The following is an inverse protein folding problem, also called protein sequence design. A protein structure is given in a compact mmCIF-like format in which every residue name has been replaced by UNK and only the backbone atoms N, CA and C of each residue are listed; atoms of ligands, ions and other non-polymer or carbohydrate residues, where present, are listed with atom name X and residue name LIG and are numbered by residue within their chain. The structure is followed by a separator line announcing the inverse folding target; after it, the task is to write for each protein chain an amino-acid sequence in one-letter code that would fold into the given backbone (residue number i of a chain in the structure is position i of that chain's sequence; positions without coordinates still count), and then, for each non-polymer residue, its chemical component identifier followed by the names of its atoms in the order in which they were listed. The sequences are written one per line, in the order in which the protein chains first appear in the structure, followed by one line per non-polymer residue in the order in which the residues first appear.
data_IF_334490117692
#
_entry.id   IF_334490117692
#
_cell.length_a   1.000
_cell.length_b   1.000
_cell.length_c   1.000
_cell.angle_alpha   90.00
_cell.angle_beta   90.00
_cell.angle_gamma   90.00
#
_symmetry.space_group_name_H-M   'P 1'
#
loop_
_entity.id
_entity.type
_entity.pdbx_description
1 polymer ?
#
# COMPACT_ATOMS: atom_id res chain seq x y z
N UNK A 1 -11.35 -55.62 81.87
CA UNK A 1 -10.23 -55.29 81.86
C UNK A 1 -9.67 -55.27 80.63
N UNK A 2 -9.52 -54.23 79.69
CA UNK A 2 -9.45 -53.70 78.28
C UNK A 2 -8.83 -52.26 78.63
N UNK A 3 -7.86 -52.70 77.33
CA UNK A 3 -6.29 -51.62 77.64
C UNK A 3 -6.70 -50.37 76.65
N UNK A 4 -6.54 -48.96 76.24
CA UNK A 4 -6.54 -48.20 75.74
C UNK A 4 -5.84 -48.35 74.80
N UNK A 5 -6.01 -48.11 73.40
CA UNK A 5 -5.05 -47.95 71.80
C UNK A 5 -4.94 -46.64 72.00
N UNK A 6 -3.49 -46.20 71.86
CA UNK A 6 -2.76 -44.39 71.93
C UNK A 6 -3.39 -44.46 70.19
N UNK A 7 -3.74 -43.36 70.19
CA UNK A 7 -4.56 -42.20 68.47
C UNK A 7 -2.82 -41.49 68.05
N UNK A 8 -2.34 -41.87 67.13
CA UNK A 8 -1.48 -41.15 66.66
C UNK A 8 -1.65 -40.28 65.73
N UNK A 9 -1.66 -39.16 66.40
CA UNK A 9 -2.09 -37.22 65.43
C UNK A 9 -1.22 -37.33 63.74
N UNK A 10 -1.26 -38.14 62.90
CA UNK A 10 -0.71 -37.59 61.92
C UNK A 10 -0.85 -35.84 60.90
N UNK A 11 0.27 -35.30 61.14
CA UNK A 11 0.57 -33.85 60.98
C UNK A 11 -0.09 -34.23 59.48
N UNK A 12 -0.76 -33.98 58.58
CA UNK A 12 -0.96 -33.42 57.15
C UNK A 12 -0.60 -32.36 56.68
N UNK A 13 0.86 -32.03 56.32
CA UNK A 13 1.27 -31.19 55.40
C UNK A 13 0.94 -30.59 54.12
N UNK A 14 -0.27 -29.73 54.38
CA UNK A 14 -0.57 -28.69 53.34
C UNK A 14 0.39 -28.02 52.49
N UNK A 15 1.15 -28.76 51.53
CA UNK A 15 2.28 -27.89 50.48
C UNK A 15 1.14 -27.55 49.65
N UNK A 16 0.86 -25.64 49.88
CA UNK A 16 0.63 -25.42 48.74
C UNK A 16 1.19 -24.88 47.68
N UNK A 17 0.72 -25.25 46.43
CA UNK A 17 1.80 -24.62 45.02
C UNK A 17 1.39 -23.72 44.82
N UNK A 18 1.96 -22.98 44.69
CA UNK A 18 1.96 -21.52 44.48
C UNK A 18 1.59 -21.22 42.85
N UNK A 19 0.94 -21.38 41.74
CA UNK A 19 0.90 -21.21 40.69
C UNK A 19 1.09 -20.11 40.11
N UNK A 20 2.07 -19.33 40.22
CA UNK A 20 2.81 -18.37 39.39
C UNK A 20 2.02 -17.81 37.99
N UNK A 21 1.10 -17.59 37.91
CA UNK A 21 0.29 -16.65 36.52
C UNK A 21 1.48 -15.64 36.31
N UNK A 22 2.03 -16.62 35.53
CA UNK A 22 2.97 -14.87 34.70
C UNK A 22 1.65 -14.70 33.48
N UNK A 23 1.24 -13.48 34.09
CA UNK A 23 0.99 -12.24 33.40
C UNK A 23 1.92 -12.13 32.30
N UNK A 24 1.89 -12.75 30.69
CA UNK A 24 2.98 -11.96 29.95
C UNK A 24 2.00 -10.87 29.16
N UNK A 25 2.56 -9.69 30.18
CA UNK A 25 2.52 -8.18 29.27
C UNK A 25 3.09 -8.34 28.69
N UNK A 26 1.52 -8.00 27.75
CA UNK A 26 2.38 -7.59 25.81
C UNK A 26 3.25 -6.73 25.75
N UNK A 27 3.97 -6.11 24.80
CA UNK A 27 5.24 -5.09 24.63
C UNK A 27 4.32 -4.02 25.06
N UNK A 28 4.61 -3.02 26.54
CA UNK A 28 4.07 -2.16 26.49
C UNK A 28 3.67 -1.20 25.60
N UNK A 29 2.67 0.34 25.91
CA UNK A 29 2.84 1.51 24.66
C UNK A 29 4.43 1.76 24.31
N UNK A 30 4.78 1.79 23.14
CA UNK A 30 6.02 2.42 22.80
C UNK A 30 6.12 3.87 23.41
N UNK A 31 6.91 4.75 23.89
CA UNK A 31 7.86 5.37 24.74
C UNK A 31 8.31 6.66 24.19
N UNK A 32 9.34 6.00 23.35
CA UNK A 32 10.41 7.00 22.57
C UNK A 32 9.98 6.50 21.19
N UNK A 33 10.62 7.74 20.24
CA UNK A 33 10.62 7.83 19.04
C UNK A 33 11.32 6.73 18.26
N UNK A 34 12.67 6.28 18.66
CA UNK A 34 12.47 5.20 18.23
C UNK A 34 12.16 3.62 18.26
N UNK A 35 11.44 3.60 19.68
CA UNK A 35 10.25 2.49 20.14
C UNK A 35 8.91 2.48 19.10
N UNK A 36 8.64 3.74 18.85
CA UNK A 36 7.21 4.36 18.14
C UNK A 36 7.89 4.00 16.68
N UNK A 37 8.89 4.16 16.52
CA UNK A 37 9.72 3.79 15.09
C UNK A 37 9.40 2.34 14.77
N UNK A 38 10.21 1.80 15.64
CA UNK A 38 10.30 -0.03 15.57
C UNK A 38 9.23 -0.85 15.24
N UNK A 39 8.61 -0.31 16.53
CA UNK A 39 6.71 -0.85 16.18
C UNK A 39 6.00 -0.87 14.90
N UNK A 40 5.89 0.72 14.14
CA UNK A 40 5.48 0.93 13.22
C UNK A 40 5.96 0.02 11.91
N UNK A 41 7.51 -0.13 12.08
CA UNK A 41 8.27 -1.01 11.02
C UNK A 41 8.13 -2.62 11.19
N UNK A 42 7.95 -3.23 12.84
CA UNK A 42 7.20 -3.51 12.49
C UNK A 42 5.64 -4.34 11.78
N UNK A 43 5.08 -3.48 11.91
CA UNK A 43 3.28 -3.38 11.21
C UNK A 43 3.54 -3.29 9.95
N UNK A 44 4.25 -2.48 9.27
CA UNK A 44 4.37 -2.22 8.00
C UNK A 44 5.19 -3.69 7.35
N UNK A 45 5.99 -4.23 8.30
CA UNK A 45 6.55 -5.97 7.61
C UNK A 45 5.63 -6.66 7.63
N UNK A 46 4.47 -6.68 8.61
CA UNK A 46 3.79 -8.16 8.85
C UNK A 46 2.96 -7.42 7.89
N UNK A 47 2.09 -6.37 7.52
CA UNK A 47 1.48 -6.11 6.15
C UNK A 47 1.80 -6.75 4.73
N UNK A 48 3.18 -6.01 4.84
CA UNK A 48 3.95 -6.95 3.37
C UNK A 48 4.43 -7.89 3.30
N UNK A 49 4.47 -8.68 4.55
CA UNK A 49 4.45 -9.76 4.27
C UNK A 49 3.33 -10.71 3.81
N UNK A 50 2.29 -10.11 4.02
CA UNK A 50 0.96 -10.92 3.88
C UNK A 50 0.68 -10.24 2.68
N UNK A 51 0.86 -9.55 1.81
CA UNK A 51 0.56 -9.11 0.50
C UNK A 51 1.57 -9.39 -0.48
N UNK A 52 2.92 -10.32 0.35
CA UNK A 52 4.11 -10.77 -0.04
C UNK A 52 3.52 -12.17 -1.01
N UNK A 53 3.07 -12.79 0.04
CA UNK A 53 2.64 -14.08 0.37
C UNK A 53 1.92 -14.26 -0.81
N UNK A 54 0.61 -13.25 -1.06
CA UNK A 54 -0.08 -13.52 -1.96
C UNK A 54 -0.16 -13.45 -3.57
N UNK A 55 0.22 -14.36 -4.11
CA UNK A 55 0.44 -14.64 -5.75
C UNK A 55 -0.67 -13.28 -6.07
N UNK A 56 -1.91 -13.54 -6.01
CA UNK A 56 -3.00 -13.23 -6.94
C UNK A 56 -3.45 -12.40 -5.82
N UNK A 57 -4.27 -10.67 -6.15
CA UNK A 57 -4.99 -9.99 -5.12
C UNK A 57 -5.72 -9.12 -6.04
N UNK A 58 -7.31 -8.85 -4.89
CA UNK A 58 -7.85 -7.52 -5.42
C UNK A 58 -8.61 -7.05 -4.33
N UNK A 59 -8.48 -5.85 -4.48
CA UNK A 59 -8.36 -4.38 -3.95
C UNK A 59 -9.45 -3.51 -4.68
N UNK A 60 -10.75 -2.71 -3.67
CA UNK A 60 -10.71 -1.61 -4.10
C UNK A 60 -10.36 -0.49 -3.48
N UNK A 61 -10.45 0.54 -3.82
CA UNK A 61 -10.34 1.98 -2.97
C UNK A 61 -10.89 3.03 -3.74
N UNK A 62 -11.45 4.16 -2.36
CA UNK A 62 -11.83 4.89 -2.61
C UNK A 62 -10.93 6.36 -2.22
N UNK A 63 -10.99 6.95 -3.22
CA UNK A 63 -9.39 8.29 -3.28
C UNK A 63 -10.77 9.28 -3.21
N UNK A 64 -10.25 10.47 -2.19
CA UNK A 64 -10.35 11.53 -2.34
C UNK A 64 -9.11 12.27 -1.97
N UNK A 65 -9.63 13.56 -3.67
CA UNK A 65 -7.85 14.83 -3.28
C UNK A 65 -8.99 15.91 -3.88
N UNK A 66 -7.42 17.15 -3.89
CA UNK A 66 -8.32 18.04 -4.43
C UNK A 66 -7.41 18.14 -5.71
N UNK A 67 -8.25 18.96 -6.60
CA UNK A 67 -7.92 18.70 -8.20
C UNK A 67 -7.81 20.08 -8.61
N UNK A 68 -6.88 20.46 -9.24
CA UNK A 68 -7.05 21.91 -9.39
C UNK A 68 -7.17 22.40 -11.04
N UNK A 69 -8.76 22.67 -11.19
CA UNK A 69 -9.49 23.25 -12.35
C UNK A 69 -8.18 23.77 -13.40
N UNK A 70 -8.82 23.68 -14.91
CA UNK A 70 -8.06 24.86 -15.32
C UNK A 70 -8.27 26.15 -15.09
N UNK A 71 -9.47 25.97 -14.56
CA UNK A 71 -9.40 27.39 -13.88
C UNK A 71 -8.92 28.33 -12.75
N UNK A 72 -7.88 27.16 -12.37
CA UNK A 72 -7.21 27.49 -11.34
C UNK A 72 -8.27 27.45 -9.95
N UNK A 73 -9.65 27.17 -9.98
CA UNK A 73 -10.05 26.77 -8.84
C UNK A 73 -9.60 25.19 -8.53
N UNK A 74 -9.52 25.06 -6.84
CA UNK A 74 -9.51 23.69 -6.46
C UNK A 74 -10.81 22.95 -6.41
N UNK A 75 -11.24 21.81 -6.58
CA UNK A 75 -12.14 20.73 -6.48
C UNK A 75 -11.85 19.50 -5.64
N UNK A 76 -12.45 19.23 -4.68
CA UNK A 76 -12.13 18.13 -4.37
C UNK A 76 -13.30 16.90 -5.25
N UNK A 77 -12.24 16.10 -5.70
CA UNK A 77 -13.16 15.10 -6.51
C UNK A 77 -13.23 13.60 -5.47
N UNK A 78 -13.54 12.63 -6.06
CA UNK A 78 -13.74 11.24 -5.40
C UNK A 78 -13.89 10.41 -6.30
N UNK A 79 -12.73 8.93 -6.50
CA UNK A 79 -12.52 8.23 -7.67
C UNK A 79 -12.35 7.29 -6.47
N UNK A 80 -13.34 6.36 -7.29
CA UNK A 80 -13.02 4.76 -6.85
C UNK A 80 -12.14 4.07 -8.01
N UNK A 81 -11.35 3.04 -7.56
CA UNK A 81 -10.63 2.31 -7.84
C UNK A 81 -10.51 0.87 -7.57
N UNK A 82 -10.84 -0.13 -8.66
CA UNK A 82 -10.95 -1.21 -8.54
C UNK A 82 -9.22 -1.80 -8.96
N UNK A 83 -8.56 -2.45 -8.41
CA UNK A 83 -6.81 -2.75 -8.43
C UNK A 83 -7.01 -4.41 -8.48
N UNK A 84 -6.43 -5.52 -9.88
CA UNK A 84 -6.23 -7.01 -9.80
C UNK A 84 -4.61 -6.90 -9.97
N UNK A 85 -4.10 -7.31 -8.89
CA UNK A 85 -2.66 -7.98 -9.43
C UNK A 85 -2.48 -9.45 -9.60
N UNK A 86 -1.48 -9.99 -10.28
CA UNK A 86 -1.39 -10.71 -10.16
C UNK A 86 0.52 -11.23 -10.89
N UNK A 87 0.84 -11.08 -9.73
CA UNK A 87 2.55 -11.21 -9.62
C UNK A 87 3.55 -12.72 -10.16
N UNK A 88 4.24 -12.35 -10.87
CA UNK A 88 5.23 -10.44 -10.55
C UNK A 88 4.90 -9.64 -12.11
N UNK A 89 4.39 -10.30 -12.66
CA UNK A 89 3.99 -9.34 -14.25
C UNK A 89 2.85 -9.13 -15.08
N UNK A 90 2.05 -8.92 -13.94
CA UNK A 90 0.26 -8.77 -13.76
C UNK A 90 -0.26 -7.84 -13.69
N UNK A 91 -0.85 -6.60 -14.16
CA UNK A 91 -1.98 -6.08 -13.25
C UNK A 91 -3.13 -5.58 -13.90
N UNK A 92 -4.09 -5.06 -13.48
CA UNK A 92 -5.68 -4.42 -14.00
C UNK A 92 -5.88 -3.97 -13.30
N UNK A 93 -6.12 -2.18 -13.67
CA UNK A 93 -6.85 -1.03 -12.78
C UNK A 93 -7.87 -0.17 -13.88
N UNK A 94 -8.87 -0.30 -12.93
CA UNK A 94 -10.07 0.93 -13.55
C UNK A 94 -10.40 1.77 -12.22
N UNK A 95 -10.29 2.41 -13.01
CA UNK A 95 -11.21 3.82 -12.41
C UNK A 95 -12.72 4.17 -12.78
N UNK A 96 -13.39 4.52 -11.80
CA UNK A 96 -14.61 5.39 -11.78
C UNK A 96 -15.07 5.99 -10.59
N UNK A 97 -16.18 6.73 -11.51
CA UNK A 97 -16.15 7.95 -10.75
C UNK A 97 -15.70 9.37 -10.90
N UNK A 98 -16.47 10.61 -11.81
CA UNK A 98 -15.61 11.60 -12.52
C UNK A 98 -14.69 11.31 -13.50
N UNK A 99 -13.88 10.32 -13.16
CA UNK A 99 -12.57 10.00 -14.17
C UNK A 99 -12.98 8.16 -14.65
N UNK A 100 -13.05 8.21 -16.34
CA UNK A 100 -13.13 6.52 -16.45
C UNK A 100 -11.71 5.90 -16.77
N UNK A 101 -11.16 5.46 -16.51
CA UNK A 101 -9.10 5.26 -17.13
C UNK A 101 -9.41 3.73 -16.62
N UNK A 102 -8.59 2.75 -17.49
CA UNK A 102 -8.36 1.42 -17.13
C UNK A 102 -6.36 1.50 -17.91
N UNK A 103 -6.00 1.02 -16.92
CA UNK A 103 -4.77 0.43 -16.84
C UNK A 103 -4.46 -0.79 -17.18
N UNK A 104 -3.49 -1.40 -18.13
CA UNK A 104 -3.66 -2.77 -18.07
C UNK A 104 -1.82 -3.06 -18.30
N UNK A 105 -1.14 -3.94 -17.76
CA UNK A 105 0.67 -4.76 -17.59
C UNK A 105 0.13 -6.05 -18.03
N UNK A 106 0.60 -6.74 -18.79
CA UNK A 106 0.76 -8.11 -19.51
C UNK A 106 2.10 -8.71 -19.16
N UNK A 107 2.72 -8.27 -18.54
CA UNK A 107 4.44 -8.43 -18.72
C UNK A 107 5.59 -7.82 -19.51
N UNK A 108 4.48 -7.37 -20.72
CA UNK A 108 5.36 -7.41 -22.02
C UNK A 108 5.08 -5.66 -22.22
N UNK A 109 3.62 -5.00 -21.93
CA UNK A 109 3.50 -4.07 -22.75
C UNK A 109 2.61 -3.42 -21.63
N UNK A 110 2.41 -1.66 -21.04
CA UNK A 110 1.25 -1.30 -20.62
C UNK A 110 0.30 -0.24 -21.34
N UNK A 111 -0.38 -1.04 -21.17
CA UNK A 111 -1.62 -0.06 -21.93
C UNK A 111 -2.42 0.90 -20.78
N UNK A 112 -2.54 2.27 -20.97
CA UNK A 112 -3.78 3.03 -20.46
C UNK A 112 -4.69 3.63 -21.61
N UNK A 113 -6.07 3.66 -21.35
CA UNK A 113 -7.20 3.76 -22.00
C UNK A 113 -7.41 4.97 -20.69
N UNK A 114 -8.29 6.21 -21.30
CA UNK A 114 -8.92 7.32 -20.87
C UNK A 114 -10.42 7.59 -21.41
N UNK A 115 -11.07 7.25 -20.91
CA UNK A 115 -12.32 6.68 -22.04
C UNK A 115 -12.96 8.09 -22.05
N UNK A 116 -13.20 9.01 -21.35
CA UNK A 116 -13.89 10.15 -21.51
C UNK A 116 -13.13 11.08 -22.57
N UNK A 117 -11.51 10.97 -22.50
CA UNK A 117 -11.08 11.70 -23.79
C UNK A 117 -11.48 10.84 -25.17
N UNK A 118 -11.26 9.75 -25.14
CA UNK A 118 -11.51 8.58 -26.09
C UNK A 118 -10.03 8.41 -26.70
N UNK A 119 -9.09 8.45 -26.01
CA UNK A 119 -7.59 8.20 -26.50
C UNK A 119 -6.89 6.57 -25.74
N UNK A 120 -6.12 6.45 -26.14
CA UNK A 120 -5.59 5.22 -25.58
C UNK A 120 -4.01 5.88 -25.40
N UNK A 121 -2.97 5.08 -24.78
CA UNK A 121 -1.55 5.12 -24.73
C UNK A 121 -0.90 3.61 -25.12
N UNK A 122 -0.05 3.01 -25.71
CA UNK A 122 0.69 1.85 -25.44
C UNK A 122 2.15 2.19 -25.29
N UNK A 123 2.92 1.44 -24.20
CA UNK A 123 4.30 1.49 -24.57
C UNK A 123 4.61 0.07 -24.05
N UNK A 124 5.87 -0.64 -24.28
CA UNK A 124 6.45 -1.62 -23.73
C UNK A 124 6.92 -1.14 -22.13
N UNK A 125 6.66 -2.12 -21.82
CA UNK A 125 7.06 -2.10 -20.01
C UNK A 125 8.29 -2.84 -19.54
N UNK A 126 9.03 -3.09 -18.70
CA UNK A 126 9.95 -3.97 -18.00
C UNK A 126 9.36 -5.28 -17.75
N UNK A 127 9.59 -6.42 -17.29
CA UNK A 127 9.30 -7.35 -16.65
C UNK A 127 8.79 -7.51 -15.81
N UNK A 128 8.81 -7.09 -14.62
CA UNK A 128 7.96 -7.28 -13.89
C UNK A 128 7.20 -5.64 -13.12
N UNK A 129 6.33 -5.96 -12.51
CA UNK A 129 5.68 -4.99 -11.51
C UNK A 129 6.33 -3.76 -11.25
N UNK A 130 7.51 -4.50 -10.31
CA UNK A 130 8.22 -3.29 -9.44
C UNK A 130 8.84 -2.73 -10.67
N UNK A 131 9.24 -2.91 -11.35
CA UNK A 131 10.10 -2.15 -12.72
C UNK A 131 10.05 -1.41 -13.46
N UNK A 132 8.54 -2.10 -13.78
CA UNK A 132 7.29 -1.53 -14.33
C UNK A 132 6.44 -0.07 -13.64
N UNK A 133 6.25 -0.28 -12.08
CA UNK A 133 6.26 1.12 -11.30
C UNK A 133 6.87 2.10 -11.42
N UNK A 134 8.32 1.90 -10.93
CA UNK A 134 9.62 2.53 -11.29
C UNK A 134 9.39 3.47 -12.32
N UNK A 135 9.39 2.40 -13.81
CA UNK A 135 9.51 3.41 -14.71
C UNK A 135 8.27 4.47 -14.99
N UNK A 136 6.97 4.03 -14.91
CA UNK A 136 5.99 5.33 -14.68
C UNK A 136 6.37 6.03 -13.76
N UNK A 137 6.87 5.78 -12.54
CA UNK A 137 6.76 7.05 -11.89
C UNK A 137 8.35 7.86 -12.30
N UNK A 138 9.77 7.10 -12.97
CA UNK A 138 10.34 8.02 -13.21
C UNK A 138 10.33 8.77 -14.55
N UNK A 139 10.25 7.90 -15.19
CA UNK A 139 9.22 8.79 -16.97
C UNK A 139 8.32 9.71 -16.82
N UNK A 140 7.01 9.39 -16.43
CA UNK A 140 5.98 9.81 -16.49
C UNK A 140 5.49 10.90 -15.29
N UNK A 141 5.74 10.09 -13.71
CA UNK A 141 5.41 11.28 -12.77
C UNK A 141 4.14 10.56 -12.00
N UNK A 142 3.70 9.05 -12.72
CA UNK A 142 2.44 8.74 -12.87
C UNK A 142 2.60 8.00 -11.32
N UNK A 143 1.88 7.96 -10.65
CA UNK A 143 1.89 7.15 -9.09
C UNK A 143 0.32 7.16 -9.08
N UNK A 144 -0.06 6.42 -7.78
CA UNK A 144 -1.30 6.32 -7.27
C UNK A 144 -1.26 5.53 -6.21
N UNK A 145 -2.29 5.80 -5.30
CA UNK A 145 -2.22 5.38 -4.05
C UNK A 145 -1.54 4.01 -3.15
N UNK A 146 -2.27 3.12 -4.39
CA UNK A 146 -1.94 1.53 -4.20
C UNK A 146 -0.94 1.09 -4.48
N UNK A 147 -0.34 1.94 -5.45
CA UNK A 147 1.26 1.27 -6.75
C UNK A 147 1.89 0.97 -5.27
N UNK A 148 2.18 1.34 -4.07
CA UNK A 148 3.33 0.98 -3.33
C UNK A 148 2.82 -0.64 -2.48
N UNK A 149 1.42 -1.07 -2.39
CA UNK A 149 0.97 -1.98 -1.86
C UNK A 149 0.86 -2.85 -3.04
N UNK A 150 1.25 -2.74 -4.70
CA UNK A 150 1.20 -3.40 -5.48
C UNK A 150 2.75 -4.30 -5.72
N UNK A 151 3.61 -3.42 -5.39
CA UNK A 151 5.25 -3.58 -5.34
C UNK A 151 5.77 -5.44 -4.95
N UNK A 152 6.13 -5.79 -5.06
CA UNK A 152 6.70 -7.39 -4.66
C UNK A 152 6.64 -7.31 -3.01
N UNK A 153 7.21 -6.33 -2.53
CA UNK A 153 7.72 -6.02 -1.33
C UNK A 153 7.43 -4.67 -0.77
N UNK A 154 6.24 -4.57 -0.60
CA UNK A 154 5.07 -3.09 -0.22
C UNK A 154 5.98 -2.63 1.13
N UNK A 155 6.70 -2.89 1.99
CA UNK A 155 7.53 -2.85 3.05
C UNK A 155 9.20 -1.73 2.51
N UNK A 156 9.45 -2.15 1.22
CA UNK A 156 10.75 -1.60 0.77
C UNK A 156 10.18 -0.32 -0.31
N UNK A 157 9.36 -0.19 -0.81
CA UNK A 157 8.49 0.69 -1.42
C UNK A 157 8.40 1.78 -0.67
N UNK A 158 7.74 1.30 0.54
CA UNK A 158 6.97 2.38 2.17
C UNK A 158 7.70 2.91 2.50
N UNK A 159 9.23 1.53 3.34
CA UNK A 159 10.13 2.44 4.19
C UNK A 159 11.46 2.98 3.73
N UNK A 160 12.21 3.98 3.40
CA UNK A 160 13.24 3.75 3.38
C UNK A 160 14.46 3.65 4.52
N UNK A 161 15.71 4.48 4.81
CA UNK A 161 16.34 4.58 5.64
C UNK A 161 16.23 6.08 6.81
N UNK A 162 15.88 7.02 5.72
CA UNK A 162 15.17 8.22 5.78
C UNK A 162 13.56 8.50 6.32
N UNK A 163 13.66 7.16 6.67
CA UNK A 163 12.17 7.11 7.21
C UNK A 163 11.64 7.02 8.47
N UNK A 164 11.52 8.33 9.34
CA UNK A 164 10.64 8.70 10.43
C UNK A 164 9.33 8.80 11.04
N UNK A 165 9.39 8.72 12.13
CA UNK A 165 8.00 8.81 12.67
C UNK A 165 7.44 7.21 13.67
N UNK A 166 6.57 6.26 12.96
CA UNK A 166 6.02 4.93 13.38
C UNK A 166 4.55 5.32 13.95
N UNK A 167 4.65 4.16 15.16
CA UNK A 167 3.38 4.10 15.84
C UNK A 167 2.93 4.79 16.04
N UNK A 168 1.50 5.72 16.23
CA UNK A 168 0.80 7.27 16.65
C UNK A 168 0.16 6.08 18.09
N UNK A 169 -0.54 5.86 18.05
CA UNK A 169 -1.80 4.87 18.56
C UNK A 169 -2.44 4.03 17.64
N UNK A 170 -4.28 3.39 19.18
CA UNK A 170 -4.60 2.65 18.56
C UNK A 170 -5.81 3.54 18.70
N UNK A 171 -6.85 3.32 17.26
CA UNK A 171 -8.29 3.85 17.15
C UNK A 171 -9.09 3.03 16.83
N UNK A 172 -10.32 3.26 17.31
CA UNK A 172 -11.31 2.52 16.84
C UNK A 172 -12.33 2.68 16.03
N UNK A 173 -12.59 1.95 14.54
CA UNK A 173 -13.63 2.27 13.78
C UNK A 173 -14.24 1.03 13.53
N UNK A 174 -15.78 1.56 14.29
CA UNK A 174 -16.82 0.69 14.10
C UNK A 174 -16.50 -0.58 15.29
N UNK A 175 -16.59 -1.59 14.95
CA UNK A 175 -16.00 -2.74 16.11
C UNK A 175 -14.63 -3.09 16.03
N UNK A 176 -13.95 -2.87 14.52
CA UNK A 176 -12.49 -2.70 14.48
C UNK A 176 -11.40 -2.01 15.37
N UNK A 177 -10.23 -2.65 15.79
CA UNK A 177 -9.18 -1.69 16.48
C UNK A 177 -8.16 -1.90 15.43
N UNK A 178 -7.91 -0.21 15.06
CA UNK A 178 -6.81 -0.20 14.02
C UNK A 178 -5.23 0.75 15.11
N UNK A 179 -4.17 -0.50 14.68
CA UNK A 179 -3.29 0.58 14.83
C UNK A 179 -3.22 1.57 13.91
N UNK A 180 -3.09 3.09 14.37
CA UNK A 180 -2.44 3.81 13.08
C UNK A 180 -0.93 4.39 13.53
N UNK A 181 -0.24 4.24 12.06
CA UNK A 181 1.09 4.98 12.17
C UNK A 181 1.08 6.10 11.19
N UNK A 182 2.08 6.91 11.55
CA UNK A 182 2.27 8.15 10.91
C UNK A 182 3.95 8.35 10.39
N UNK A 183 4.57 8.60 9.14
CA UNK A 183 5.73 8.14 8.85
C UNK A 183 5.77 9.65 8.20
N UNK A 184 7.16 9.90 8.19
CA UNK A 184 7.42 10.93 7.17
C UNK A 184 8.93 11.35 6.28
N UNK A 185 8.77 11.22 5.19
CA UNK A 185 10.07 10.90 4.13
C UNK A 185 10.17 12.38 3.55
N UNK A 186 11.74 12.64 2.86
CA UNK A 186 11.71 13.57 2.14
C UNK A 186 10.80 13.91 0.74
N UNK A 187 10.08 15.08 1.63
CA UNK A 187 8.70 15.64 0.81
C UNK A 187 7.35 15.40 0.65
N UNK A 188 7.26 14.10 1.48
CA UNK A 188 6.22 13.02 1.27
C UNK A 188 5.65 12.86 3.21
N UNK A 189 4.78 12.86 3.40
CA UNK A 189 4.45 12.62 5.07
C UNK A 189 2.78 11.73 4.75
N UNK A 190 3.20 10.57 5.35
CA UNK A 190 1.71 9.69 5.17
C UNK A 190 1.77 8.78 6.62
N UNK A 191 0.03 8.76 6.56
CA UNK A 191 -0.66 7.98 7.77
C UNK A 191 -1.36 6.99 7.00
N UNK A 192 -1.58 5.61 7.99
CA UNK A 192 -1.88 4.34 7.85
C UNK A 192 -2.93 3.95 8.86
N UNK A 193 -4.09 3.04 8.58
CA UNK A 193 -4.53 2.35 9.66
C UNK A 193 -4.38 0.97 9.39
N UNK A 194 -4.11 0.41 10.33
CA UNK A 194 -4.21 -1.16 9.83
C UNK A 194 -4.39 -2.17 10.69
N UNK A 195 -5.57 -3.05 10.94
CA UNK A 195 -6.35 -3.74 11.60
C UNK A 195 -5.18 -4.27 13.09
N UNK A 196 -5.81 -4.08 14.63
CA UNK A 196 -4.90 -4.76 14.84
C UNK A 196 -5.07 -6.98 14.80
N UNK A 197 -6.30 -7.01 14.59
CA UNK A 197 -6.51 -8.15 14.25
C UNK A 197 -6.96 -8.66 13.09
N UNK A 198 -6.83 -10.08 13.25
CA UNK A 198 -7.10 -10.48 11.47
C UNK A 198 -5.85 -10.11 10.42
N UNK A 199 -6.29 -10.52 9.60
CA UNK A 199 -5.39 -9.88 8.26
C UNK A 199 -4.99 -7.99 8.59
N UNK A 200 -3.57 -7.78 8.50
CA UNK A 200 -3.09 -6.90 8.88
C UNK A 200 -3.17 -5.85 7.53
N UNK A 201 -4.31 -5.78 6.28
CA UNK A 201 -4.41 -5.04 5.24
C UNK A 201 -4.58 -3.83 5.92
N UNK A 202 -4.30 -2.33 5.08
CA UNK A 202 -4.43 -1.33 4.96
C UNK A 202 -6.15 -0.75 4.80
N UNK A 203 -6.45 -0.46 5.99
CA UNK A 203 -8.40 0.20 5.53
C UNK A 203 -8.29 1.60 5.29
N UNK A 204 -7.16 2.18 5.48
CA UNK A 204 -7.06 3.79 5.30
C UNK A 204 -5.84 3.90 5.25
N UNK A 205 -5.45 5.21 4.42
CA UNK A 205 -4.04 6.13 4.20
C UNK A 205 -4.63 7.49 3.84
N UNK A 206 -3.67 8.20 4.42
CA UNK A 206 -3.65 10.02 4.00
C UNK A 206 -2.20 10.32 3.67
N UNK A 207 -1.96 10.57 2.48
CA UNK A 207 -0.39 10.86 1.80
C UNK A 207 -0.76 12.26 1.71
N UNK A 208 0.62 13.42 2.07
CA UNK A 208 0.43 14.74 2.18
C UNK A 208 1.92 14.61 1.36
N UNK A 209 1.62 15.37 0.20
CA UNK A 209 3.10 15.66 -1.12
C UNK A 209 3.15 17.15 -0.73
N UNK A 210 4.16 17.50 -0.24
CA UNK A 210 5.02 19.25 -0.23
C UNK A 210 5.31 18.95 -1.06
N UNK A 211 4.78 19.93 -2.05
CA UNK A 211 5.54 20.50 -3.83
C UNK A 211 5.51 22.27 -3.43
N UNK A 212 6.75 23.00 -3.59
CA UNK A 212 7.55 23.92 -3.33
C UNK A 212 6.42 24.86 -2.86
N UNK A 213 5.08 25.52 -3.39
CA UNK A 213 3.89 25.98 -3.33
C UNK A 213 2.63 25.50 -2.56
N UNK A 214 2.17 24.38 -3.02
CA UNK A 214 1.13 23.80 -2.64
C UNK A 214 1.31 22.02 -1.83
N UNK A 215 0.02 22.05 -0.96
CA UNK A 215 0.19 20.54 0.25
C UNK A 215 -1.04 20.19 -1.10
N UNK A 216 -0.47 18.82 -1.17
CA UNK A 216 -1.63 17.74 -2.09
C UNK A 216 -1.90 16.43 -1.27
N UNK A 217 -3.10 16.60 -0.91
CA UNK A 217 -3.67 15.37 0.15
C UNK A 217 -4.12 14.31 -0.18
N UNK A 218 -4.41 12.98 -0.32
CA UNK A 218 -4.80 11.88 -1.08
C UNK A 218 -5.53 11.44 0.12
N UNK A 219 -6.98 10.91 0.48
CA UNK A 219 -7.28 10.25 1.27
C UNK A 219 -7.49 8.84 0.38
N UNK A 220 -7.28 7.64 0.94
CA UNK A 220 -7.54 6.75 0.28
C UNK A 220 -8.03 5.19 1.37
N UNK A 221 -9.24 4.72 1.22
CA UNK A 221 -9.89 3.98 1.93
C UNK A 221 -10.25 2.61 1.06
N UNK A 222 -9.39 1.33 1.80
CA UNK A 222 -9.39 0.16 0.60
C UNK A 222 -10.52 -0.32 1.49
N UNK A 223 -11.37 -1.33 0.63
CA UNK A 223 -12.44 -2.26 0.70
C UNK A 223 -12.19 -3.09 0.28
N UNK A 224 -13.06 -4.50 0.23
CA UNK A 224 -12.75 -5.78 -0.36
C UNK A 224 -11.60 -6.12 -0.81
N UNK A 225 -10.90 -6.36 0.13
CA UNK A 225 -9.33 -7.16 -0.12
C UNK A 225 -9.27 -8.83 -0.21
N UNK A 226 -9.23 -9.26 -1.06
CA UNK A 226 -8.97 -10.95 -1.75
C UNK A 226 -7.97 -11.34 -2.20
N UNK A 227 -7.27 -11.50 -0.82
CA UNK A 227 -6.12 -12.23 -1.13
C UNK A 227 -5.97 -13.49 -2.19
N UNK A 228 -6.89 -13.95 -2.76
CA UNK A 228 -6.72 -15.68 -3.34
C UNK A 228 -8.09 -15.53 -4.55
N UNK A 229 -8.26 -14.08 -5.23
CA UNK A 229 -9.73 -14.39 -6.31
C UNK A 229 -9.46 -14.90 -7.39
N UNK A 230 -10.10 -15.90 -7.90
CA UNK A 230 -10.13 -16.44 -9.34
C UNK A 230 -10.40 -15.51 -10.43
N UNK A 231 -9.38 -15.03 -10.94
CA UNK A 231 -8.71 -14.21 -12.15
C UNK A 231 -8.85 -14.34 -13.40
N UNK A 232 -9.45 -14.86 -13.84
CA UNK A 232 -9.60 -14.83 -15.68
C UNK A 232 -8.19 -14.29 -16.37
N UNK A 233 -7.96 -15.15 -17.38
CA UNK A 233 -6.41 -14.58 -17.67
C UNK A 233 -6.77 -13.50 -18.87
N UNK A 234 -7.60 -13.43 -19.58
CA UNK A 234 -8.25 -12.53 -20.47
C UNK A 234 -8.21 -10.70 -19.69
N UNK A 235 -8.44 -11.11 -18.48
CA UNK A 235 -8.48 -9.55 -17.38
C UNK A 235 -7.58 -8.90 -17.66
N UNK A 236 -5.91 -9.80 -18.13
CA UNK A 236 -4.84 -8.75 -18.37
C UNK A 236 -4.59 -8.41 -19.41
N UNK A 237 -5.64 -8.57 -20.38
CA UNK A 237 -5.64 -8.44 -21.95
C UNK A 237 -6.25 -6.98 -22.53
N UNK A 238 -5.55 -5.83 -23.02
CA UNK A 238 -6.09 -4.67 -22.89
C UNK A 238 -7.17 -4.77 -23.96
N UNK A 239 -8.15 -4.01 -23.56
CA UNK A 239 -9.16 -4.01 -24.84
C UNK A 239 -9.65 -2.41 -24.85
N UNK A 240 -9.49 -1.72 -26.45
CA UNK A 240 -9.37 -0.63 -26.48
C UNK A 240 -10.40 -0.82 -27.42
N UNK A 241 -11.10 0.04 -27.35
CA UNK A 241 -12.67 0.82 -28.67
C UNK A 241 -12.09 0.99 -29.54
N UNK A 242 -12.22 0.56 -31.14
CA UNK A 242 -11.82 0.58 -32.27
C UNK A 242 -11.94 2.71 -32.29
N UNK A 243 -12.88 3.18 -31.67
CA UNK A 243 -13.13 4.46 -32.44
C UNK A 243 -12.06 5.47 -31.31
N UNK A 244 -11.55 4.90 -30.52
CA UNK A 244 -10.05 5.96 -30.05
C UNK A 244 -9.16 5.97 -30.63
N UNK A 245 -8.40 7.26 -30.35
CA UNK A 245 -7.04 7.76 -31.01
C UNK A 245 -6.09 7.17 -29.80
N UNK A 246 -4.76 6.65 -31.07
CA UNK A 246 -4.12 6.02 -30.41
C UNK A 246 -3.00 7.97 -30.07
N UNK A 247 -2.35 8.05 -28.80
CA UNK A 247 -1.38 9.41 -27.91
C UNK A 247 -0.04 8.90 -27.74
N UNK A 248 0.88 9.03 -27.91
CA UNK A 248 1.86 9.11 -27.24
C UNK A 248 1.93 9.49 -25.55
N UNK A 249 2.35 7.95 -24.98
CA UNK A 249 2.57 8.76 -23.29
C UNK A 249 4.08 9.88 -23.28
N UNK A 250 3.92 11.00 -23.10
CA UNK A 250 4.42 12.37 -22.77
C UNK A 250 5.23 11.87 -21.64
N UNK A 251 6.93 12.15 -21.99
CA UNK A 251 7.32 12.08 -20.73
C UNK A 251 7.32 13.68 -20.16
N UNK A 252 7.13 13.46 -18.60
CA UNK A 252 7.12 14.42 -17.54
C UNK A 252 8.50 15.33 -18.14
N UNK A 253 8.11 16.17 -18.83
CA UNK A 253 9.77 16.92 -19.03
C UNK A 253 10.28 17.24 -17.34
N UNK A 254 11.36 17.05 -17.22
CA UNK A 254 12.06 16.99 -16.06
C UNK A 254 12.50 18.66 -15.66
N UNK A 255 11.28 19.00 -14.87
CA UNK A 255 11.46 20.06 -13.88
C UNK A 255 11.99 19.45 -12.14
N UNK A 256 13.39 18.94 -12.59
CA UNK A 256 14.31 18.67 -11.63
C UNK A 256 15.41 19.29 -11.94
N UNK A 257 14.78 20.41 -10.81
CA UNK A 257 15.73 21.54 -10.48
C UNK A 257 16.00 20.68 -9.41
N UNK A 258 17.39 20.07 -9.10
CA UNK A 258 18.11 19.96 -7.94
C UNK A 258 17.61 18.48 -7.43
N UNK A 259 17.91 17.04 -8.38
CA UNK A 259 18.65 16.17 -8.29
C UNK A 259 20.39 16.43 -8.81
N UNK A 260 20.94 15.42 -7.71
CA UNK A 260 22.50 15.12 -8.85
C UNK A 260 22.54 14.58 -10.27
N UNK A 261 22.77 14.99 -10.97
CA UNK A 261 23.16 14.38 -12.20
C UNK A 261 23.55 13.45 -12.28
N UNK A 262 22.78 12.20 -12.13
CA UNK A 262 23.36 10.97 -13.24
C UNK A 262 23.71 10.74 -14.10
N UNK A 263 25.16 11.06 -14.49
CA UNK A 263 25.08 11.09 -15.80
C UNK A 263 25.67 9.33 -16.26
N UNK A 264 24.35 8.96 -17.28
CA UNK A 264 24.89 7.37 -17.89
C UNK A 264 23.54 6.80 -18.14
N UNK A 265 22.29 6.74 -18.78
CA UNK A 265 21.06 6.35 -19.54
C UNK A 265 21.05 7.24 -20.83
N UNK A 266 21.99 6.42 -21.54
CA UNK A 266 21.73 6.37 -22.75
C UNK A 266 19.96 6.56 -23.38
N UNK A 267 19.05 7.78 -24.66
CA UNK A 267 18.42 7.87 -25.05
C UNK A 267 17.92 6.39 -25.47
N UNK A 268 16.36 5.34 -25.77
CA UNK A 268 16.07 4.45 -26.01
C UNK A 268 15.92 4.64 -27.86
N UNK A 269 16.63 3.81 -28.51
CA UNK A 269 16.13 3.63 -30.28
C UNK A 269 15.30 4.13 -30.41
N UNK A 270 15.04 4.94 -31.62
CA UNK A 270 13.64 5.32 -32.07
C UNK A 270 13.34 4.08 -33.21
N UNK A 271 11.40 4.22 -32.71
CA UNK A 271 10.55 3.33 -33.06
C UNK A 271 10.53 3.30 -34.54
N UNK A 272 11.07 2.40 -35.50
CA UNK A 272 10.86 2.19 -37.09
C UNK A 272 9.32 1.97 -36.94
N UNK A 273 8.74 3.07 -37.78
CA UNK A 273 7.97 3.29 -38.60
C UNK A 273 7.31 2.09 -39.38
N UNK A 274 6.93 1.03 -39.10
CA UNK A 274 6.40 -0.27 -40.23
C UNK A 274 4.69 0.04 -40.35
#
# INVERSE_FOLDING_TARGET
MRDPVPFTKGVVALTALATSLSLACGPGEPRTDAERLARGREIIERMSAKLTAAPVFSVTTSEIRDEIRSSGASEQVTLTRATVVRKPDRFYSVVTGGRHNEVWYDGVGLTLVLHNEKVFAQSRAPETIDKTLDALYERYGLSTPISDYVYTSPAKALLTEKTTGGWVGRETAGEQQLDHLAFKDTGVTWEIWIPTVGDPLPQKTVTQFADNKQVRKIETTFKDWNLAPQIPEDRFSPTVPADYEGIAMVQRARVLRNMPKDEGAAPPPPVDKK
#
